data_IF_024820808082
#
_entry.id   IF_024820808082
#
_cell.length_a   1.000
_cell.length_b   1.000
_cell.length_c   1.000
_cell.angle_alpha   90.00
_cell.angle_beta   90.00
_cell.angle_gamma   90.00
#
_symmetry.space_group_name_H-M   'P 1'
#
loop_
_entity.id
_entity.type
_entity.pdbx_description
1 polymer ?
#
# COMPACT_ATOMS: atom_id res chain seq x y z
N UNK A 1 -5.56 16.92 -15.39
CA UNK A 1 -4.50 16.21 -16.64
C UNK A 1 -6.22 15.56 -16.61
N UNK A 2 -6.09 14.71 -17.58
CA UNK A 2 -7.16 14.24 -18.44
C UNK A 2 -7.00 12.97 -18.99
N UNK A 3 -8.00 12.00 -18.97
CA UNK A 3 -7.86 10.72 -19.11
C UNK A 3 -7.83 10.62 -20.45
N UNK A 4 -6.97 9.95 -20.97
CA UNK A 4 -6.97 9.21 -22.66
C UNK A 4 -7.87 8.78 -23.08
N UNK A 5 -7.84 7.99 -22.26
CA UNK A 5 -8.97 6.97 -22.80
C UNK A 5 -10.73 7.30 -22.70
N UNK A 6 -11.01 8.26 -21.77
CA UNK A 6 -12.49 8.76 -21.82
C UNK A 6 -12.53 9.88 -21.89
N UNK A 7 -11.58 10.61 -22.09
CA UNK A 7 -11.73 12.43 -21.83
C UNK A 7 -12.36 13.17 -20.92
N UNK A 8 -12.44 12.12 -19.85
CA UNK A 8 -13.01 12.85 -18.15
C UNK A 8 -11.94 13.22 -17.51
N UNK A 9 -11.58 13.48 -16.02
CA UNK A 9 -11.02 13.95 -15.41
C UNK A 9 -10.13 12.45 -14.68
N UNK A 10 -8.66 12.22 -14.65
CA UNK A 10 -8.28 11.28 -14.35
C UNK A 10 -8.70 10.64 -12.88
N UNK A 11 -8.63 11.75 -11.85
CA UNK A 11 -9.66 12.11 -10.29
C UNK A 11 -10.64 11.55 -10.53
N UNK A 12 -11.08 10.96 -11.51
CA UNK A 12 -12.66 10.00 -11.56
C UNK A 12 -12.50 8.54 -11.25
N UNK A 13 -11.23 8.26 -11.69
CA UNK A 13 -10.49 6.83 -11.05
C UNK A 13 -9.51 6.71 -10.67
N UNK A 14 -9.19 7.86 -9.72
CA UNK A 14 -7.57 8.22 -8.70
C UNK A 14 -8.48 8.15 -7.73
N UNK A 15 -8.05 6.87 -6.41
CA UNK A 15 -8.14 7.07 -5.01
C UNK A 15 -7.01 7.29 -4.37
N UNK A 16 -6.83 8.83 -3.69
CA UNK A 16 -5.60 8.95 -3.22
C UNK A 16 -5.87 9.08 -1.38
N UNK A 17 -4.78 8.48 -1.19
CA UNK A 17 -4.30 7.59 0.55
C UNK A 17 -3.02 8.83 0.97
N UNK A 18 -3.46 10.32 1.55
CA UNK A 18 -2.58 10.89 1.66
C UNK A 18 -1.85 11.12 3.64
N UNK A 19 -0.41 10.78 3.67
CA UNK A 19 -0.20 11.10 5.18
C UNK A 19 1.10 11.80 5.02
N UNK A 20 1.25 12.89 5.11
CA UNK A 20 2.38 13.85 4.71
C UNK A 20 3.56 13.58 6.10
N UNK A 21 4.92 13.83 6.38
CA UNK A 21 5.89 13.22 6.65
C UNK A 21 5.30 13.62 7.96
N UNK A 22 4.83 15.08 8.64
CA UNK A 22 4.46 15.70 9.43
C UNK A 22 3.42 15.22 10.25
N UNK A 23 2.45 14.33 9.72
CA UNK A 23 1.06 13.42 10.36
C UNK A 23 1.59 12.44 10.83
N UNK A 24 0.49 11.86 11.50
CA UNK A 24 0.89 10.68 12.92
C UNK A 24 1.38 9.82 12.21
N UNK A 25 2.83 8.80 13.37
CA UNK A 25 3.65 8.11 12.46
C UNK A 25 2.67 6.50 12.03
N UNK A 26 1.46 6.22 13.07
CA UNK A 26 0.98 5.09 13.25
C UNK A 26 0.21 5.54 12.01
N UNK A 27 -0.32 6.58 11.33
CA UNK A 27 -0.97 6.72 10.21
C UNK A 27 -0.45 6.78 8.77
N UNK A 28 0.79 6.60 8.90
CA UNK A 28 1.88 6.47 7.85
C UNK A 28 1.68 4.75 7.58
N UNK A 29 2.18 3.94 8.58
CA UNK A 29 1.72 2.69 8.69
C UNK A 29 0.41 2.32 8.26
N UNK A 30 -0.73 2.64 8.44
CA UNK A 30 -2.59 2.46 8.19
C UNK A 30 -2.23 2.60 6.51
N UNK A 31 -1.77 3.82 6.20
CA UNK A 31 -1.38 4.17 4.60
C UNK A 31 -1.86 3.38 3.70
N UNK A 32 -0.98 2.55 3.59
CA UNK A 32 -0.45 1.52 2.89
C UNK A 32 -1.57 0.40 3.18
N UNK A 33 -1.79 -0.29 4.39
CA UNK A 33 -3.08 -1.34 4.47
C UNK A 33 -4.35 -0.78 3.77
N UNK A 34 -4.81 0.35 3.95
CA UNK A 34 -5.64 1.10 3.34
C UNK A 34 -5.71 1.05 1.93
N UNK A 35 -4.90 1.85 1.21
CA UNK A 35 -4.08 1.84 -0.41
C UNK A 35 -4.60 0.09 -0.63
N UNK A 36 -4.10 -0.78 -0.50
CA UNK A 36 -3.96 -2.01 -0.77
C UNK A 36 -5.28 -2.45 -0.15
N UNK A 37 -6.06 -2.22 0.96
CA UNK A 37 -7.60 -2.93 0.59
C UNK A 37 -8.33 -2.51 -0.22
N UNK A 38 -8.46 -1.48 -0.60
CA UNK A 38 -8.88 -0.52 -1.27
C UNK A 38 -8.48 -1.04 -2.69
N UNK A 39 -7.27 -0.98 -3.13
CA UNK A 39 -7.25 -1.99 -4.44
C UNK A 39 -7.73 -3.45 -4.40
N UNK A 40 -7.32 -4.13 -3.46
CA UNK A 40 -8.19 -5.61 -3.40
C UNK A 40 -9.74 -5.02 -4.01
N UNK A 41 -10.70 -4.75 -3.09
CA UNK A 41 -11.99 -4.74 -3.18
C UNK A 41 -12.53 -4.05 -4.90
N UNK A 42 -11.68 -3.46 -5.46
CA UNK A 42 -12.33 -2.97 -7.04
C UNK A 42 -11.42 -4.10 -8.05
N UNK A 43 -10.11 -4.67 -7.13
CA UNK A 43 -9.80 -6.12 -7.77
C UNK A 43 -10.75 -6.76 -7.58
N UNK A 44 -11.71 -7.47 -7.06
CA UNK A 44 -13.13 -8.09 -6.43
C UNK A 44 -13.90 -7.88 -7.13
N UNK A 45 -13.99 -6.75 -7.88
CA UNK A 45 -15.05 -6.35 -9.16
C UNK A 45 -14.39 -6.46 -10.41
N UNK A 46 -13.69 -7.60 -10.94
CA UNK A 46 -12.75 -7.73 -11.71
C UNK A 46 -11.74 -6.57 -12.84
N UNK A 47 -11.79 -5.49 -11.60
CA UNK A 47 -10.70 -4.35 -12.28
C UNK A 47 -9.41 -4.45 -12.03
N UNK A 48 -8.60 -4.24 -13.29
CA UNK A 48 -7.16 -4.43 -13.34
C UNK A 48 -6.57 -2.74 -12.16
N UNK A 49 -6.08 -2.82 -11.19
CA UNK A 49 -5.90 -2.06 -10.12
C UNK A 49 -4.38 -1.90 -9.66
N UNK A 50 -3.75 -0.47 -10.36
CA UNK A 50 -2.74 0.10 -9.95
C UNK A 50 -2.39 0.89 -8.67
N UNK A 51 -1.78 0.40 -7.85
CA UNK A 51 -1.29 1.11 -6.75
C UNK A 51 0.07 0.91 -6.23
N UNK A 52 0.46 2.94 -6.34
CA UNK A 52 1.42 3.65 -5.84
C UNK A 52 1.62 3.07 -4.48
N UNK A 53 2.91 3.33 -3.90
CA UNK A 53 2.71 3.01 -2.34
C UNK A 53 4.18 4.18 -2.65
N UNK A 54 4.43 5.57 -2.38
CA UNK A 54 5.49 6.44 -2.80
C UNK A 54 5.31 6.62 -0.84
N UNK A 55 6.19 6.67 0.09
CA UNK A 55 7.07 5.76 -0.20
C UNK A 55 7.35 4.61 1.00
N UNK A 56 7.96 3.49 0.12
CA UNK A 56 8.10 2.21 0.80
C UNK A 56 9.11 2.37 2.19
N UNK A 57 10.11 2.86 2.24
CA UNK A 57 11.17 3.57 3.15
C UNK A 57 10.32 4.59 3.83
N UNK A 58 10.01 5.36 3.68
CA UNK A 58 9.10 6.15 5.02
C UNK A 58 8.10 5.13 6.19
N UNK A 59 7.39 4.07 5.36
CA UNK A 59 6.96 3.71 5.87
C UNK A 59 7.42 2.11 6.57
N UNK A 60 9.08 2.07 6.25
CA UNK A 60 9.54 1.07 7.27
C UNK A 60 9.81 1.80 8.28
N UNK A 61 10.58 3.44 8.16
CA UNK A 61 10.60 3.99 9.02
C UNK A 61 9.79 4.18 10.24
N UNK A 62 8.42 4.34 10.08
CA UNK A 62 7.42 4.02 11.13
C UNK A 62 7.20 3.13 11.65
N UNK A 63 7.27 1.69 11.23
CA UNK A 63 7.60 0.78 11.92
C UNK A 63 8.64 0.44 12.71
N UNK A 64 10.01 1.28 12.07
CA UNK A 64 11.23 1.24 13.45
C UNK A 64 10.26 2.27 14.37
N UNK A 65 10.25 3.27 14.16
CA UNK A 65 9.43 4.75 15.13
C UNK A 65 8.64 3.49 16.15
N UNK A 66 7.94 3.16 15.76
CA UNK A 66 6.68 2.59 16.48
C UNK A 66 7.13 1.60 17.04
N UNK A 67 8.09 0.39 16.79
CA UNK A 67 8.68 -0.70 17.52
C UNK A 67 9.47 -0.41 18.67
N UNK A 68 10.21 0.85 18.30
CA UNK A 68 10.86 1.93 19.49
C UNK A 68 10.31 2.06 20.76
N UNK A 69 9.50 3.00 20.23
CA UNK A 69 7.81 3.49 21.59
C UNK A 69 7.49 1.97 21.79
N UNK A 70 7.15 0.63 21.54
CA UNK A 70 7.09 -0.44 22.16
C UNK A 70 8.09 -1.54 22.55
N UNK A 71 9.32 -0.74 23.02
CA UNK A 71 10.01 -0.79 23.69
C UNK A 71 11.08 -2.92 23.15
N UNK A 72 10.79 -2.97 21.88
CA UNK A 72 11.09 -3.91 20.93
C UNK A 72 12.25 -3.95 20.62
N UNK A 73 12.74 -4.79 21.20
CA UNK A 73 14.63 -5.08 20.48
C UNK A 73 14.88 -4.89 19.42
N UNK A 74 15.65 -4.10 18.79
CA UNK A 74 15.95 -3.56 17.14
C UNK A 74 17.00 -4.74 16.73
N UNK A 75 16.87 -5.01 15.65
CA UNK A 75 17.73 -5.85 14.68
C UNK A 75 18.86 -5.20 13.67
N UNK A 76 18.45 -5.14 12.54
CA UNK A 76 19.31 -4.45 11.53
C UNK A 76 19.23 -3.25 11.61
N UNK A 77 19.91 -2.27 11.51
CA UNK A 77 19.87 -0.42 11.01
C UNK A 77 18.87 0.13 11.95
N UNK A 78 18.56 -0.59 13.45
CA UNK A 78 17.02 0.06 14.13
C UNK A 78 15.90 -0.60 13.99
N UNK A 79 15.46 -1.22 12.69
CA UNK A 79 14.29 -1.70 12.23
C UNK A 79 13.68 -3.11 13.49
N UNK A 80 12.36 -3.66 13.45
CA UNK A 80 11.77 -4.46 13.58
C UNK A 80 12.34 -5.58 13.18
N UNK A 81 12.34 -6.77 13.92
CA UNK A 81 12.61 -8.37 13.37
C UNK A 81 11.67 -8.74 12.06
N UNK A 82 10.61 -8.14 12.53
CA UNK A 82 8.95 -8.46 11.22
C UNK A 82 9.37 -7.50 10.10
N UNK A 83 9.99 -6.64 10.08
CA UNK A 83 10.32 -5.35 8.44
C UNK A 83 9.79 -6.45 7.34
N UNK A 84 10.98 -7.62 7.26
CA UNK A 84 10.65 -8.62 6.08
C UNK A 84 9.64 -9.16 5.90
N UNK A 85 9.46 -9.74 6.65
CA UNK A 85 7.56 -10.19 6.86
C UNK A 85 6.30 -9.33 6.52
N UNK A 86 6.71 -8.25 7.14
CA UNK A 86 5.38 -7.24 6.63
C UNK A 86 5.30 -6.79 5.32
N UNK A 87 6.77 -6.54 4.94
CA UNK A 87 6.68 -5.90 3.19
C UNK A 87 6.28 -7.30 2.72
N UNK A 88 7.02 -8.51 2.81
CA UNK A 88 6.16 -9.69 2.12
C UNK A 88 4.68 -9.55 2.12
N UNK A 89 4.41 -9.38 3.20
CA UNK A 89 2.77 -9.51 3.52
C UNK A 89 1.89 -8.59 2.88
N UNK A 90 2.40 -7.65 2.36
CA UNK A 90 2.08 -6.29 1.87
C UNK A 90 1.85 -7.02 0.07
N UNK A 91 3.33 -7.04 -0.42
CA UNK A 91 3.97 -7.84 -2.00
C UNK A 91 2.85 -8.71 -1.94
N UNK A 92 2.81 -9.89 -1.39
CA UNK A 92 2.46 -11.03 -1.94
C UNK A 92 0.44 -10.89 -1.97
N UNK A 93 0.57 -9.48 -1.57
CA UNK A 93 -1.51 -9.22 -1.92
C UNK A 93 -1.93 -8.70 -3.27
N UNK A 94 -0.43 -8.74 -3.90
CA UNK A 94 -0.72 -7.84 -5.05
C UNK A 94 -0.47 -9.16 -6.16
N UNK A 95 -1.06 -8.97 -7.18
CA UNK A 95 -1.15 -10.16 -8.41
C UNK A 95 -2.66 -10.02 -9.13
N UNK A 96 -2.30 -11.52 -10.00
CA UNK A 96 -3.81 -11.52 -10.73
C UNK A 96 -4.51 -12.74 -10.07
N UNK A 97 -5.96 -12.86 -9.77
CA UNK A 97 -6.87 -13.64 -9.10
C UNK A 97 -7.87 -13.83 -9.95
N UNK A 98 -8.12 -15.11 -10.11
CA UNK A 98 -10.02 -14.91 -9.59
C UNK A 98 -10.77 -14.78 -8.98
N UNK A 99 -11.41 -13.68 -8.50
CA UNK A 99 -12.36 -13.35 -7.70
C UNK A 99 -13.51 -14.46 -7.20
N UNK A 100 -13.91 -14.01 -6.17
CA UNK A 100 -14.81 -14.85 -5.63
C UNK A 100 -16.20 -14.75 -6.34
N UNK A 101 -16.55 -13.69 -7.12
CA UNK A 101 -17.55 -13.80 -7.86
C UNK A 101 -17.67 -14.12 -9.35
N UNK A 102 -16.19 -14.65 -9.55
CA UNK A 102 -16.45 -15.29 -10.73
C UNK A 102 -15.20 -14.53 -11.79
N UNK A 103 -15.30 -13.61 -11.58
CA UNK A 103 -14.75 -12.80 -12.38
C UNK A 103 -12.90 -12.58 -12.26
N UNK A 104 -11.98 -11.86 -13.32
CA UNK A 104 -10.65 -12.01 -13.24
C UNK A 104 -10.34 -10.05 -12.86
N UNK A 105 -9.39 -10.25 -11.69
CA UNK A 105 -9.34 -9.05 -11.45
C UNK A 105 -7.40 -9.18 -10.95
N UNK A 106 -6.99 -7.83 -10.98
CA UNK A 106 -5.91 -7.76 -10.63
C UNK A 106 -5.01 -6.48 -9.90
N UNK A 107 -4.03 -6.52 -9.07
CA UNK A 107 -3.64 -5.69 -8.48
C UNK A 107 -2.17 -5.72 -9.04
N UNK A 108 -1.47 -4.70 -9.34
CA UNK A 108 -0.05 -4.21 -9.52
C UNK A 108 0.37 -3.28 -8.49
N UNK A 109 1.39 -3.70 -8.11
CA UNK A 109 1.84 -2.61 -6.60
C UNK A 109 3.16 -2.17 -7.28
N UNK A 110 3.44 -0.87 -7.33
CA UNK A 110 4.57 0.15 -7.51
C UNK A 110 5.12 0.41 -5.92
N UNK A 111 6.42 0.11 -5.33
CA UNK A 111 6.75 0.57 -4.36
C UNK A 111 7.98 1.83 -4.81
N UNK A 112 7.60 2.63 -4.54
CA UNK A 112 9.12 3.95 -4.35
C UNK A 112 9.56 3.27 -2.84
N UNK A 113 11.68 3.21 -3.15
CA UNK A 113 12.28 3.21 -2.13
C UNK A 113 12.99 3.86 -1.87
#
# INVERSE_FOLDING_TARGET
MTDPYTGRKLMERTLLVANTSNMPVVAREASVYVGMTMAEYYRDMGYDVVMLADSTSRWAEALREVSGRLGQMPVEEGYPAYLASRLAAIYERAGRINTLGGDKGSVTLIGAV
#
